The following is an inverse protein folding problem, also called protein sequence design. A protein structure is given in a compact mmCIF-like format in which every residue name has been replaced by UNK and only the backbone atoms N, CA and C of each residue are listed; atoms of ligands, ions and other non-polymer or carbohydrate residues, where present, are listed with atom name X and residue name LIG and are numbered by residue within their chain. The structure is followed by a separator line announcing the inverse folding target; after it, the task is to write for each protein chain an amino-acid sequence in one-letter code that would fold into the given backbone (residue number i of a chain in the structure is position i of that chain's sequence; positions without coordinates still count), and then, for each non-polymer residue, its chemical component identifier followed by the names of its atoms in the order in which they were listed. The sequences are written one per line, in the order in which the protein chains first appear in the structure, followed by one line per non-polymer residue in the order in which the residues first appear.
data_IF_589576683171
#
_entry.id   IF_589576683171
#
_cell.length_a   1.000
_cell.length_b   1.000
_cell.length_c   1.000
_cell.angle_alpha   90.00
_cell.angle_beta   90.00
_cell.angle_gamma   90.00
#
_symmetry.space_group_name_H-M   'P 1'
#
loop_
_entity.id
_entity.type
_entity.pdbx_description
1 polymer ?
#
# COMPACT_ATOMS: atom_id res chain seq x y z
N UNK A 1 28.44 17.50 8.43
CA UNK A 1 27.26 17.37 9.43
C UNK A 1 27.38 18.30 10.22
N UNK A 2 26.63 19.23 10.66
CA UNK A 2 26.10 19.88 11.81
C UNK A 2 25.17 19.35 13.01
N UNK A 3 25.46 18.56 13.83
CA UNK A 3 24.63 17.97 14.81
C UNK A 3 23.85 18.25 15.14
N UNK A 4 23.82 19.67 15.57
CA UNK A 4 22.85 20.40 16.70
C UNK A 4 21.69 20.99 15.30
N UNK A 5 21.35 21.03 14.20
CA UNK A 5 21.28 21.20 12.62
C UNK A 5 20.11 20.05 13.43
N UNK A 6 20.62 19.39 12.29
CA UNK A 6 19.96 17.54 12.04
C UNK A 6 18.79 17.06 13.51
N UNK A 7 19.81 17.48 14.90
CA UNK A 7 18.48 17.40 15.97
C UNK A 7 17.55 18.00 16.06
N UNK A 8 17.54 19.47 15.49
CA UNK A 8 16.31 20.90 15.74
C UNK A 8 15.47 20.01 14.56
N UNK A 9 15.74 19.55 13.79
CA UNK A 9 15.31 19.54 12.46
C UNK A 9 13.95 18.31 12.83
N UNK A 10 14.86 16.82 13.40
CA UNK A 10 14.20 16.00 14.19
C UNK A 10 13.40 16.20 15.15
N UNK A 11 13.40 17.35 16.25
CA UNK A 11 12.58 17.88 17.17
C UNK A 11 11.42 18.45 16.32
N UNK A 12 11.36 19.26 15.64
CA UNK A 12 10.56 19.98 14.67
C UNK A 12 9.93 19.53 14.14
N UNK A 13 10.43 18.26 13.51
CA UNK A 13 9.42 17.31 12.93
C UNK A 13 8.38 16.39 13.56
N UNK A 14 8.53 16.06 14.63
CA UNK A 14 7.94 15.61 15.58
C UNK A 14 6.78 16.13 16.19
N UNK A 15 7.21 17.36 16.23
CA UNK A 15 6.49 18.28 16.84
C UNK A 15 5.11 18.86 16.21
N UNK A 16 5.45 19.42 14.61
CA UNK A 16 4.95 19.44 13.68
C UNK A 16 3.47 18.14 12.99
N UNK A 17 4.32 17.23 13.09
CA UNK A 17 3.65 15.35 12.91
C UNK A 17 4.35 15.64 11.78
N UNK A 18 5.50 15.85 11.16
CA UNK A 18 5.77 15.76 9.53
C UNK A 18 7.57 14.73 9.42
N UNK A 19 6.99 14.04 10.11
CA UNK A 19 8.14 12.87 10.60
C UNK A 19 8.91 12.51 9.50
N UNK A 20 8.49 12.46 8.05
CA UNK A 20 9.80 12.27 7.03
C UNK A 20 10.42 13.38 7.12
N UNK A 21 10.11 14.93 7.20
CA UNK A 21 11.22 15.81 6.82
C UNK A 21 12.44 15.78 8.23
N UNK A 22 12.50 14.41 8.93
CA UNK A 22 13.84 14.21 9.74
C UNK A 22 14.73 13.71 8.46
N UNK A 23 14.27 13.27 7.83
CA UNK A 23 14.67 12.48 6.36
C UNK A 23 15.41 13.48 5.57
N UNK A 24 15.38 14.49 5.47
CA UNK A 24 15.45 15.72 4.40
C UNK A 24 16.60 15.35 3.66
N UNK A 25 17.84 14.82 4.13
CA UNK A 25 18.91 14.37 3.32
C UNK A 25 19.12 13.20 2.71
N UNK A 26 17.96 12.68 2.22
CA UNK A 26 18.00 11.57 1.48
C UNK A 26 17.27 12.48 0.54
N UNK A 27 16.59 13.31 0.30
CA UNK A 27 16.06 14.31 -0.69
C UNK A 27 17.29 14.83 -1.45
N UNK A 28 17.57 15.57 -0.69
CA UNK A 28 19.04 16.18 -0.67
C UNK A 28 19.82 15.60 -1.83
N UNK A 29 20.20 14.46 -1.26
CA UNK A 29 21.53 13.54 -1.98
C UNK A 29 20.92 13.09 -3.48
N UNK A 30 19.39 12.98 -3.33
CA UNK A 30 18.99 12.46 -4.57
C UNK A 30 18.89 13.35 -5.91
N UNK A 31 18.65 15.06 -5.29
CA UNK A 31 18.63 16.24 -6.11
C UNK A 31 19.40 16.45 -7.11
N UNK A 32 19.42 17.37 -7.99
CA UNK A 32 20.21 17.60 -9.07
C UNK A 32 20.75 18.87 -8.38
N UNK A 33 22.41 18.98 -8.76
CA UNK A 33 22.80 19.60 -7.43
C UNK A 33 22.07 21.57 -8.77
N UNK A 34 21.81 21.69 -9.34
CA UNK A 34 20.64 22.90 -10.03
C UNK A 34 19.48 22.97 -9.54
N UNK A 35 18.96 21.86 -8.82
CA UNK A 35 17.43 22.06 -7.99
C UNK A 35 17.41 23.50 -7.93
N UNK A 36 16.25 23.88 -8.13
CA UNK A 36 16.21 25.12 -6.90
C UNK A 36 15.37 24.82 -5.45
N UNK A 37 15.85 25.03 -4.22
CA UNK A 37 14.57 25.60 -3.00
C UNK A 37 13.55 24.94 -3.46
N UNK A 38 12.69 25.72 -4.17
CA UNK A 38 10.82 25.52 -4.46
C UNK A 38 10.94 23.76 -4.92
N UNK A 39 12.02 23.56 -5.38
CA UNK A 39 11.34 22.05 -5.82
C UNK A 39 12.11 21.02 -5.05
N UNK A 40 13.15 21.38 -3.93
CA UNK A 40 13.52 20.62 -3.03
C UNK A 40 12.45 20.39 -1.83
N UNK A 41 11.37 21.59 -1.47
CA UNK A 41 10.59 21.46 -0.96
C UNK A 41 9.68 20.77 -0.63
N UNK A 42 9.56 20.99 -2.55
CA UNK A 42 7.95 20.73 -3.26
C UNK A 42 8.33 18.82 -3.14
N UNK A 43 8.95 18.43 -3.51
CA UNK A 43 9.75 17.02 -3.48
C UNK A 43 9.53 16.59 -1.79
N UNK A 44 10.61 16.79 -0.53
CA UNK A 44 10.00 16.78 0.69
C UNK A 44 8.31 17.05 1.32
N UNK A 45 7.79 18.12 0.54
CA UNK A 45 6.59 17.67 0.82
C UNK A 45 5.37 16.71 0.58
N UNK A 46 5.86 16.17 -1.11
CA UNK A 46 5.48 15.29 -1.66
C UNK A 46 5.80 13.51 -0.99
N UNK A 47 7.23 13.57 -0.55
CA UNK A 47 7.27 12.16 0.29
C UNK A 47 6.41 12.22 1.55
N UNK A 48 6.69 13.47 2.74
CA UNK A 48 5.29 13.46 3.38
C UNK A 48 3.95 13.20 3.11
N UNK A 49 3.24 13.86 2.30
CA UNK A 49 2.05 13.40 1.82
C UNK A 49 1.73 12.22 1.41
N UNK A 50 2.68 11.44 0.69
CA UNK A 50 2.62 10.13 0.26
C UNK A 50 2.91 8.83 1.33
N UNK A 51 3.31 9.03 2.13
CA UNK A 51 4.15 8.97 3.56
C UNK A 51 2.51 8.42 4.37
N UNK A 52 2.20 9.69 4.24
CA UNK A 52 0.98 9.65 5.31
C UNK A 52 -0.40 8.94 4.38
N UNK A 53 -0.66 9.15 3.26
CA UNK A 53 -1.43 8.08 2.75
C UNK A 53 -0.99 6.72 2.92
N UNK A 54 0.17 6.09 2.42
CA UNK A 54 0.62 4.63 2.84
C UNK A 54 -0.22 4.48 4.21
N UNK A 55 -0.02 5.16 5.04
CA UNK A 55 0.19 4.99 6.77
C UNK A 55 -1.44 4.98 6.88
N UNK A 56 -2.36 5.67 6.86
CA UNK A 56 -3.67 5.81 6.35
C UNK A 56 -4.08 4.66 5.62
N UNK A 57 -3.71 3.93 5.00
CA UNK A 57 -4.26 2.95 4.22
C UNK A 57 -3.75 1.78 4.90
N UNK A 58 -2.49 1.21 6.00
CA UNK A 58 -2.24 0.54 6.36
C UNK A 58 -2.86 -0.35 7.05
N UNK A 59 -3.28 1.31 8.07
CA UNK A 59 -4.15 1.20 8.93
C UNK A 59 -6.17 0.99 8.50
N UNK A 60 -6.04 1.29 7.57
CA UNK A 60 -7.56 0.97 7.24
C UNK A 60 -7.17 -0.76 6.50
N UNK A 61 -6.33 -0.84 6.25
CA UNK A 61 -6.47 -2.36 5.81
C UNK A 61 -6.23 -3.33 7.20
N UNK A 62 -5.44 -2.86 8.23
CA UNK A 62 -5.00 -3.24 9.23
C UNK A 62 -6.70 -3.28 10.44
N UNK A 63 -7.21 -2.25 10.33
CA UNK A 63 -8.61 -2.28 10.50
C UNK A 63 -9.95 -3.38 10.25
N UNK A 64 -9.80 -3.17 9.04
CA UNK A 64 -10.85 -3.69 8.44
C UNK A 64 -10.65 -5.37 8.79
N UNK A 65 -10.03 -5.86 9.53
CA UNK A 65 -10.27 -7.56 9.76
C UNK A 65 -10.38 -8.26 9.00
N UNK A 66 -10.25 -8.02 7.43
CA UNK A 66 -9.99 -8.62 6.11
C UNK A 66 -9.81 -10.29 6.90
N UNK A 67 -11.34 -11.30 7.20
CA UNK A 67 -10.15 -12.69 7.19
C UNK A 67 -9.11 -13.02 6.08
N UNK A 68 -8.42 -13.36 6.96
CA UNK A 68 -7.18 -14.28 6.40
C UNK A 68 -7.77 -15.26 4.75
N UNK A 69 -7.11 -14.79 3.65
CA UNK A 69 -6.99 -15.09 2.06
C UNK A 69 -7.95 -16.32 1.70
N UNK A 70 -9.36 -16.07 2.14
CA UNK A 70 -10.48 -17.61 1.69
C UNK A 70 -10.38 -17.45 0.54
N UNK A 71 -9.68 -18.96 0.67
CA UNK A 71 -9.23 -19.60 -0.76
C UNK A 71 -10.56 -20.57 -0.90
N UNK A 72 -10.71 -21.08 -2.32
CA UNK A 72 -11.64 -21.53 -2.69
C UNK A 72 -12.29 -22.75 -1.99
N UNK A 73 -11.36 -23.49 -1.25
CA UNK A 73 -10.93 -24.33 -0.15
C UNK A 73 -12.16 -24.45 0.84
N UNK A 74 -11.78 -22.99 1.07
CA UNK A 74 -12.79 -22.59 2.36
C UNK A 74 -14.57 -22.25 1.95
N UNK A 75 -14.80 -22.42 0.80
CA UNK A 75 -16.03 -22.32 0.50
C UNK A 75 -16.74 -22.94 0.81
N UNK A 76 -17.59 -22.82 1.78
CA UNK A 76 -19.10 -23.27 2.51
C UNK A 76 -20.16 -23.70 1.35
N UNK A 77 -20.61 -24.63 0.38
CA UNK A 77 -21.19 -24.94 -0.30
C UNK A 77 -22.31 -25.83 -0.17
N UNK A 78 -22.81 -25.88 1.16
CA UNK A 78 -24.11 -26.23 2.14
C UNK A 78 -24.74 -25.30 2.14
N UNK A 79 -24.23 -23.48 2.16
CA UNK A 79 -25.51 -22.49 2.08
C UNK A 79 -25.69 -22.07 0.51
N UNK A 80 -25.80 -23.06 -0.43
CA UNK A 80 -26.14 -22.71 -1.58
C UNK A 80 -27.27 -23.52 -2.05
N UNK A 81 -27.70 -24.37 -1.34
CA UNK A 81 -28.88 -25.52 -1.53
C UNK A 81 -28.84 -25.98 -2.71
N UNK A 82 -27.12 -26.91 -2.96
CA UNK A 82 -27.29 -27.22 -4.07
C UNK A 82 -27.44 -26.73 -5.62
N UNK A 83 -27.52 -25.78 -5.59
CA UNK A 83 -27.18 -24.88 -7.10
C UNK A 83 -25.90 -24.67 -7.53
N UNK A 84 -24.87 -24.40 -6.81
CA UNK A 84 -23.31 -24.74 -6.85
C UNK A 84 -22.82 -26.27 -6.17
N UNK A 85 -22.53 -26.94 -7.45
CA UNK A 85 -21.87 -28.01 -6.98
C UNK A 85 -20.35 -28.01 -6.90
N UNK A 86 -19.49 -29.21 -5.69
CA UNK A 86 -17.83 -29.10 -5.66
C UNK A 86 -17.50 -29.51 -7.06
N UNK A 87 -17.94 -30.61 -8.28
CA UNK A 87 -17.51 -30.24 -9.16
C UNK A 87 -17.45 -29.17 -10.03
N UNK A 88 -18.27 -28.35 -10.17
CA UNK A 88 -18.38 -26.89 -10.93
C UNK A 88 -17.64 -25.96 -10.35
N UNK A 89 -17.51 -26.03 -9.18
CA UNK A 89 -15.94 -25.49 -8.40
C UNK A 89 -14.75 -25.56 -8.96
N UNK A 90 -14.66 -26.74 -8.77
CA UNK A 90 -13.70 -27.66 -8.90
C UNK A 90 -12.87 -27.34 -10.49
N UNK A 91 -14.03 -27.63 -11.72
CA UNK A 91 -13.92 -26.69 -13.47
C UNK A 91 -13.61 -25.37 -13.25
N UNK A 92 -14.09 -24.68 -12.15
CA UNK A 92 -13.90 -23.39 -12.21
C UNK A 92 -12.50 -23.01 -11.90
N UNK A 93 -11.92 -23.78 -10.83
CA UNK A 93 -10.80 -23.31 -10.69
C UNK A 93 -9.56 -23.74 -11.60
N UNK A 94 -9.80 -25.18 -11.87
CA UNK A 94 -8.84 -25.43 -13.31
C UNK A 94 -8.69 -24.42 -13.97
N UNK A 95 -9.49 -23.37 -14.16
CA UNK A 95 -9.20 -22.37 -15.36
C UNK A 95 -9.37 -23.22 -16.80
N UNK A 96 -9.58 -24.21 -17.09
CA UNK A 96 -9.55 -24.84 -18.14
C UNK A 96 -10.27 -24.02 -19.37
N UNK A 97 -11.44 -23.15 -18.83
CA UNK A 97 -12.12 -22.77 -19.73
C UNK A 97 -11.80 -21.84 -20.20
N UNK A 98 -10.45 -21.20 -19.82
CA UNK A 98 -9.92 -20.00 -20.43
C UNK A 98 -8.84 -20.56 -21.92
N UNK A 99 -8.17 -21.97 -21.84
CA UNK A 99 -7.61 -22.56 -22.77
C UNK A 99 -8.78 -23.02 -23.63
N UNK A 100 -9.81 -23.31 -23.43
CA UNK A 100 -11.08 -23.60 -24.59
C UNK A 100 -11.60 -22.98 -25.06
N UNK A 101 -11.43 -21.33 -24.80
CA UNK A 101 -11.91 -19.94 -25.11
C UNK A 101 -13.37 -20.07 -25.10
N UNK A 102 -13.86 -20.96 -23.79
CA UNK A 102 -15.10 -21.14 -23.86
C UNK A 102 -16.06 -19.76 -23.01
N UNK A 103 -17.22 -19.17 -22.96
CA UNK A 103 -17.79 -18.27 -22.60
C UNK A 103 -18.47 -18.56 -21.43
N UNK A 104 -18.96 -18.82 -20.00
CA UNK A 104 -18.96 -18.87 -19.04
C UNK A 104 -20.41 -18.02 -18.73
N UNK A 105 -20.34 -16.91 -18.98
CA UNK A 105 -21.59 -15.82 -19.11
C UNK A 105 -22.45 -16.03 -20.42
#
# INVERSE_FOLDING_TARGET
MNIALDEQIKLLSKQLKIPTFAGYHNIQNHADPNSTFGELLLELMRTEYEQRQENNNRRRLKQANFPFTKTIDELDLSRYDGQISDLFISELASCRFIDEKKNLL
#
